data_IF_265726816694
#
_entry.id   IF_265726816694
#
_cell.length_a   1.000
_cell.length_b   1.000
_cell.length_c   1.000
_cell.angle_alpha   90.00
_cell.angle_beta   90.00
_cell.angle_gamma   90.00
#
_symmetry.space_group_name_H-M   'P 1'
#
loop_
_entity.id
_entity.type
_entity.pdbx_description
1 polymer ?
#
# COMPACT_ATOMS: atom_id res chain seq x y z
N UNK A 1 3.83 -0.90 -31.81
CA UNK A 1 4.73 -0.43 -31.29
C UNK A 1 5.37 -1.13 -30.01
N UNK A 2 5.66 0.29 -29.92
CA UNK A 2 6.14 0.22 -28.68
C UNK A 2 5.08 0.56 -27.73
N UNK A 3 3.78 0.79 -27.66
CA UNK A 3 3.17 0.77 -27.15
C UNK A 3 3.39 -0.05 -25.83
N UNK A 4 3.46 -1.29 -26.19
CA UNK A 4 3.43 -2.52 -24.96
C UNK A 4 3.76 -1.88 -23.57
N UNK A 5 4.51 -0.90 -23.24
CA UNK A 5 5.14 -1.11 -21.90
C UNK A 5 4.37 -0.04 -21.31
N UNK A 6 4.00 1.13 -22.18
CA UNK A 6 3.31 2.25 -21.90
C UNK A 6 1.87 2.12 -20.95
N UNK A 7 1.02 0.43 -22.01
CA UNK A 7 0.28 0.05 -21.68
C UNK A 7 -0.03 -0.69 -20.14
N UNK A 8 0.93 -1.49 -20.16
CA UNK A 8 1.39 -2.03 -18.93
C UNK A 8 1.93 -0.83 -17.79
N UNK A 9 2.12 0.00 -18.07
CA UNK A 9 2.96 0.94 -17.03
C UNK A 9 0.99 1.44 -16.37
N UNK A 10 0.59 1.78 -17.22
CA UNK A 10 -1.04 2.83 -17.37
C UNK A 10 -1.93 1.56 -16.61
N UNK A 11 -1.85 0.34 -17.28
CA UNK A 11 -2.58 -0.74 -16.58
C UNK A 11 -2.62 -0.87 -15.04
N UNK A 12 -1.45 -1.16 -14.84
CA UNK A 12 -1.10 -1.21 -13.21
C UNK A 12 -1.32 0.13 -12.35
N UNK A 13 -1.38 1.53 -13.17
CA UNK A 13 -1.75 2.38 -12.49
C UNK A 13 -3.20 2.83 -12.42
N UNK A 14 -3.90 2.12 -13.63
CA UNK A 14 -5.34 2.02 -13.55
C UNK A 14 -6.38 1.31 -12.36
N UNK A 15 -5.49 0.92 -11.38
CA UNK A 15 -6.43 0.18 -10.39
C UNK A 15 -6.89 1.23 -9.72
N UNK A 16 -7.87 0.85 -8.78
CA UNK A 16 -8.40 2.49 -8.32
C UNK A 16 -7.29 2.36 -6.53
N UNK A 17 -7.66 3.63 -6.83
CA UNK A 17 -7.22 3.84 -4.91
C UNK A 17 -7.69 5.06 -4.55
N UNK A 18 -7.49 4.76 -2.94
CA UNK A 18 -9.01 5.78 -2.41
C UNK A 18 -7.81 5.91 -1.22
N UNK A 19 -7.66 7.60 -1.23
CA UNK A 19 -6.95 8.14 0.17
C UNK A 19 -7.41 8.00 1.22
N UNK A 20 -6.76 7.15 2.30
CA UNK A 20 -7.14 6.74 3.65
C UNK A 20 -5.92 7.53 4.45
N UNK A 21 -6.21 7.98 5.28
CA UNK A 21 -5.08 8.37 6.74
C UNK A 21 -5.11 7.84 7.89
N UNK A 22 -4.76 6.85 8.01
CA UNK A 22 -4.72 6.09 9.63
C UNK A 22 -3.49 5.38 9.96
N UNK A 23 -2.98 5.28 10.85
CA UNK A 23 -1.78 4.51 11.56
C UNK A 23 -1.89 3.40 10.64
N UNK A 24 -0.63 2.68 10.36
CA UNK A 24 -0.27 1.26 10.27
C UNK A 24 0.89 1.18 10.53
N UNK A 25 0.97 -0.47 10.70
CA UNK A 25 2.33 -1.15 11.41
C UNK A 25 3.24 -1.59 9.97
N UNK A 26 4.09 -1.27 9.82
CA UNK A 26 5.34 -2.33 9.37
C UNK A 26 6.19 -3.00 9.92
N UNK A 27 6.70 -4.16 9.39
CA UNK A 27 7.39 -5.05 10.38
C UNK A 27 7.97 -5.65 9.01
N UNK A 28 9.59 -5.04 9.35
CA UNK A 28 10.81 -5.67 8.31
C UNK A 28 11.84 -6.04 9.26
N UNK A 29 12.18 -7.94 8.73
CA UNK A 29 13.26 -7.89 9.60
C UNK A 29 13.05 -7.93 10.95
N UNK A 30 14.25 -7.35 11.95
CA UNK A 30 14.09 -7.15 13.68
C UNK A 30 13.08 -5.71 13.38
N UNK A 31 12.78 -4.77 12.26
CA UNK A 31 12.04 -3.61 12.69
C UNK A 31 10.91 -3.91 12.94
N UNK A 32 9.91 -2.90 13.93
CA UNK A 32 8.98 -2.54 13.47
C UNK A 32 8.73 -0.91 13.54
N UNK A 33 7.53 -0.07 12.71
CA UNK A 33 7.37 1.30 12.78
C UNK A 33 6.31 1.29 12.18
N UNK A 34 5.71 2.61 13.04
CA UNK A 34 4.63 3.18 13.03
C UNK A 34 4.23 3.88 11.75
N UNK A 35 3.34 3.77 11.04
CA UNK A 35 3.23 4.88 9.88
C UNK A 35 2.48 5.44 9.37
N UNK A 36 1.94 5.90 8.77
CA UNK A 36 0.45 6.50 8.27
C UNK A 36 0.12 6.19 6.96
N UNK A 37 -0.83 5.43 6.93
CA UNK A 37 -1.08 5.48 5.51
C UNK A 37 -1.71 6.32 4.26
N UNK A 38 -1.29 6.47 2.73
CA UNK A 38 -1.64 7.90 2.09
C UNK A 38 -2.65 7.51 1.28
N UNK A 39 -2.94 5.90 0.33
CA UNK A 39 -3.79 5.86 -0.18
C UNK A 39 -3.44 4.04 -0.49
N UNK A 40 -4.48 3.70 -0.46
CA UNK A 40 -4.75 2.37 -0.77
C UNK A 40 -5.66 1.44 -1.73
N UNK A 41 -5.53 0.67 -2.20
CA UNK A 41 -5.92 0.05 -3.56
C UNK A 41 -5.63 -1.63 -2.93
N UNK A 42 -6.25 -2.76 -4.28
CA UNK A 42 -6.49 -3.73 -4.05
C UNK A 42 -5.09 -4.57 -4.24
N UNK A 43 -4.22 -3.80 -5.24
CA UNK A 43 -2.69 -4.03 -5.21
C UNK A 43 -1.54 -3.59 -4.51
N UNK A 44 -1.50 -2.65 -3.71
CA UNK A 44 -0.80 -1.91 -2.94
C UNK A 44 -1.31 -1.03 -1.91
N UNK A 45 -0.56 -0.21 -1.55
CA UNK A 45 -1.05 0.83 -0.68
C UNK A 45 0.46 2.03 -0.69
N UNK A 46 0.33 3.35 -0.39
CA UNK A 46 1.25 4.58 -0.57
C UNK A 46 1.09 4.75 1.00
N UNK A 47 2.49 4.74 1.82
CA UNK A 47 2.62 5.01 3.28
C UNK A 47 3.50 6.26 3.60
N UNK A 48 3.11 7.44 4.17
CA UNK A 48 4.04 7.77 4.38
C UNK A 48 4.93 7.80 5.88
N UNK A 49 6.04 8.04 6.18
CA UNK A 49 7.20 7.49 6.97
C UNK A 49 8.09 8.35 7.59
N UNK A 50 8.53 8.92 8.80
CA UNK A 50 9.82 9.03 9.23
C UNK A 50 11.51 8.88 8.34
N UNK A 51 11.25 7.51 7.81
CA UNK A 51 12.50 7.54 7.65
C UNK A 51 12.24 6.30 6.49
N UNK A 52 12.87 6.23 5.34
CA UNK A 52 13.01 5.61 4.13
C UNK A 52 13.05 3.78 4.25
N UNK A 53 12.60 3.70 3.39
CA UNK A 53 12.70 1.74 3.53
C UNK A 53 13.16 1.48 2.31
N UNK A 54 13.95 0.53 2.28
CA UNK A 54 14.91 0.20 0.88
C UNK A 54 14.06 -0.16 -0.05
N UNK A 55 13.91 0.15 -1.17
CA UNK A 55 13.26 -0.48 -2.36
C UNK A 55 13.52 -2.31 -2.19
N UNK A 56 12.59 -3.11 -2.32
CA UNK A 56 12.53 -4.83 -2.46
C UNK A 56 12.74 -5.21 -1.26
N UNK A 57 12.78 -4.13 -0.17
CA UNK A 57 12.30 -4.98 1.43
C UNK A 57 10.81 -5.68 1.35
N UNK A 58 11.19 -6.48 1.51
CA UNK A 58 9.79 -7.43 2.09
C UNK A 58 9.59 -7.60 3.41
N UNK A 59 7.92 -7.07 3.90
CA UNK A 59 7.32 -6.49 5.18
C UNK A 59 5.69 -7.12 5.15
N UNK A 60 5.70 -6.93 6.30
CA UNK A 60 3.92 -7.11 6.63
C UNK A 60 3.71 -5.82 6.99
N UNK A 61 2.78 -5.64 6.92
CA UNK A 61 1.82 -4.24 6.99
C UNK A 61 0.58 -4.54 7.73
N UNK A 62 0.04 -3.82 8.94
CA UNK A 62 -0.61 -4.21 9.29
C UNK A 62 -1.41 -2.95 9.04
N UNK A 63 -3.15 -2.96 9.07
CA UNK A 63 -3.52 -1.99 9.08
C UNK A 63 -5.44 -2.26 9.37
N UNK A 64 -6.17 -1.24 9.80
CA UNK A 64 -7.63 -1.47 9.77
C UNK A 64 -8.54 -0.47 8.60
N UNK A 65 -8.97 -1.77 8.01
CA UNK A 65 -9.66 -1.02 6.22
C UNK A 65 -11.42 -0.79 7.23
N UNK A 66 -11.96 0.40 6.86
CA UNK A 66 -13.64 0.57 7.06
C UNK A 66 -13.96 0.42 6.03
N UNK A 67 -15.00 -0.46 6.21
CA UNK A 67 -15.96 -0.71 5.17
C UNK A 67 -17.17 -0.78 5.66
N UNK A 68 -17.64 0.35 5.32
CA UNK A 68 -19.30 0.92 5.83
C UNK A 68 -18.98 1.15 7.40
N UNK A 69 -19.85 0.37 8.25
CA UNK A 69 -19.75 0.64 9.52
C UNK A 69 -18.60 0.03 10.06
N UNK A 70 -17.84 -1.03 9.78
CA UNK A 70 -17.13 -1.73 9.96
C UNK A 70 -15.76 -1.30 9.75
N UNK A 71 -14.60 -2.29 10.53
CA UNK A 71 -13.14 -1.91 10.17
C UNK A 71 -13.33 -3.66 10.24
N UNK A 72 -11.95 -3.47 9.52
CA UNK A 72 -11.81 -4.99 9.35
C UNK A 72 -10.36 -5.21 9.90
N UNK A 73 -9.66 -6.01 10.26
CA UNK A 73 -7.99 -6.00 10.28
C UNK A 73 -7.65 -6.77 9.39
N UNK A 74 -6.29 -5.87 8.58
CA UNK A 74 -5.55 -6.45 7.56
C UNK A 74 -4.19 -6.44 7.88
N UNK A 75 -3.59 -7.76 7.57
CA UNK A 75 -2.38 -8.25 7.74
C UNK A 75 -2.47 -8.59 6.06
N UNK A 76 -0.95 -7.83 5.63
CA UNK A 76 -0.51 -8.36 4.32
C UNK A 76 0.95 -8.57 3.80
N UNK A 77 1.39 -9.54 3.62
CA UNK A 77 2.81 -9.36 3.01
C UNK A 77 2.73 -8.43 1.67
N UNK A 78 4.06 -7.78 1.68
CA UNK A 78 4.01 -6.55 1.03
C UNK A 78 5.94 -6.56 0.62
N UNK A 79 6.04 -5.87 -0.74
CA UNK A 79 7.38 -5.50 -1.22
C UNK A 79 7.38 -4.17 -1.67
N UNK A 80 8.59 -3.48 -0.71
CA UNK A 80 8.92 -1.97 -0.97
C UNK A 80 9.26 -1.88 -2.52
N UNK A 81 8.39 -0.71 -3.09
CA UNK A 81 8.84 -0.44 -4.83
C UNK A 81 9.77 0.33 -4.94
N UNK A 82 8.67 1.56 -3.75
CA UNK A 82 9.74 2.83 -3.95
C UNK A 82 9.91 3.61 -2.41
N UNK A 83 10.69 4.20 -2.61
CA UNK A 83 11.41 5.27 -1.21
C UNK A 83 11.89 6.96 -2.09
N UNK A 84 10.59 7.90 -1.80
CA UNK A 84 10.61 8.96 -2.33
C UNK A 84 10.28 9.92 -1.49
N UNK A 85 11.58 11.27 -1.16
CA UNK A 85 11.71 11.98 -0.38
C UNK A 85 10.62 12.78 -0.49
N UNK A 86 9.97 13.26 0.56
CA UNK A 86 8.73 14.14 -0.20
C UNK A 86 8.69 15.22 0.61
N UNK A 87 8.46 15.42 1.86
CA UNK A 87 8.81 16.67 2.92
C UNK A 87 10.23 16.36 3.77
N UNK A 88 10.77 17.18 4.13
CA UNK A 88 11.28 16.94 5.35
C UNK A 88 10.99 16.28 6.57
N UNK A 89 11.67 14.88 7.29
CA UNK A 89 10.94 13.72 7.63
C UNK A 89 10.24 13.05 7.22
N UNK A 90 10.00 13.52 6.03
CA UNK A 90 8.64 12.72 5.41
C UNK A 90 9.23 11.89 4.17
N UNK A 91 8.76 10.50 3.74
CA UNK A 91 9.12 10.11 2.80
C UNK A 91 8.36 9.29 2.25
N UNK A 92 7.09 8.90 1.19
CA UNK A 92 6.43 8.18 0.67
C UNK A 92 7.33 6.80 0.29
N UNK A 93 6.03 5.95 0.73
CA UNK A 93 6.82 4.70 0.92
C UNK A 93 5.62 3.83 -0.37
N UNK A 94 6.24 3.58 -1.35
CA UNK A 94 5.42 2.18 -2.34
C UNK A 94 5.59 1.11 -2.18
N UNK A 95 4.29 0.50 -1.24
CA UNK A 95 4.65 -0.91 -1.28
C UNK A 95 3.12 -1.71 -2.14
N UNK A 96 3.68 -2.98 -2.61
CA UNK A 96 2.68 -3.81 -3.58
C UNK A 96 2.61 -4.91 -2.73
N UNK A 97 1.05 -5.66 -2.84
CA UNK A 97 1.23 -6.56 -1.90
C UNK A 97 0.96 -8.12 -2.36
N UNK A 98 1.83 -8.92 -1.54
CA UNK A 98 2.13 -10.12 -2.45
C UNK A 98 1.09 -10.80 -1.56
N UNK A 99 0.23 -11.84 -2.54
CA UNK A 99 -0.11 -12.92 -1.72
C UNK A 99 -1.48 -12.67 -1.38
N UNK A 100 -2.16 -11.93 -1.47
CA UNK A 100 -3.06 -11.47 -0.88
C UNK A 100 -4.42 -12.91 -0.62
N UNK A 101 -5.23 -13.00 -0.06
CA UNK A 101 -5.96 -14.20 0.07
C UNK A 101 -7.36 -13.78 -0.42
N UNK A 102 -7.79 -14.21 -1.26
CA UNK A 102 -8.73 -13.63 -2.17
C UNK A 102 -9.97 -12.39 -1.43
N UNK A 103 -10.34 -13.11 -0.29
CA UNK A 103 -11.32 -12.08 0.65
C UNK A 103 -11.02 -10.92 0.89
N UNK A 104 -9.47 -10.89 1.21
CA UNK A 104 -9.02 -9.84 1.37
C UNK A 104 -8.55 -8.58 0.27
N UNK A 105 -8.57 -9.73 -0.64
CA UNK A 105 -8.43 -8.52 -2.08
C UNK A 105 -9.72 -8.24 -2.47
N UNK A 106 -10.49 -8.80 -2.51
CA UNK A 106 -12.10 -7.85 -2.80
C UNK A 106 -12.38 -7.41 -2.10
N UNK A 107 -11.75 -7.12 -0.66
CA UNK A 107 -12.28 -6.22 0.21
C UNK A 107 -11.58 -4.95 0.05
N UNK A 108 -10.22 -4.98 -0.10
CA UNK A 108 -9.62 -3.78 -0.90
C UNK A 108 -9.89 -3.52 -1.62
N UNK A 109 -10.85 -3.97 -2.59
CA UNK A 109 -11.21 -3.39 -4.20
C UNK A 109 -12.17 -2.70 -4.06
N UNK A 110 -12.89 -3.74 -3.29
CA UNK A 110 -14.43 -2.48 -2.82
C UNK A 110 -13.53 -1.73 -2.37
N UNK A 111 -13.26 -1.43 -1.40
CA UNK A 111 -13.22 0.08 -0.81
C UNK A 111 -12.41 1.14 -2.11
N UNK A 112 -11.66 0.53 -2.78
CA UNK A 112 -11.06 1.44 -3.65
C UNK A 112 -12.00 2.17 -4.63
N UNK A 113 -12.84 1.23 -4.67
CA UNK A 113 -13.94 1.61 -5.94
C UNK A 113 -15.03 2.46 -5.57
N UNK A 114 -15.03 2.65 -4.10
CA UNK A 114 -16.16 3.47 -3.57
C UNK A 114 -15.29 5.12 -3.17
N UNK A 115 -14.67 5.35 -4.04
CA UNK A 115 -14.20 6.55 -3.75
C UNK A 115 -15.23 7.60 -5.05
#
# INVERSE_FOLDING_TARGET
MSSQPLTQARNRRSAPRKAIRQPATVVYGDASRTVQTWDLGRDGMCLLSARPIAPGTRCTITFELPLGAERIGVVATAKIVYSSYSAAGEFKIGAFFNDLDEGTALALGKFAADA
#
